data_IF_346778410001
#
_entry.id   IF_346778410001
#
_cell.length_a   1.000
_cell.length_b   1.000
_cell.length_c   1.000
_cell.angle_alpha   90.00
_cell.angle_beta   90.00
_cell.angle_gamma   90.00
#
_symmetry.space_group_name_H-M   'P 1'
#
loop_
_entity.id
_entity.type
_entity.pdbx_description
1 polymer ?
#
# COMPACT_ATOMS: atom_id res chain seq x y z
N UNK A 1 -13.04 13.74 -7.59
CA UNK A 1 -13.21 12.34 -8.06
C UNK A 1 -14.25 11.78 -8.03
N UNK A 2 -14.87 11.03 -9.18
CA UNK A 2 -16.00 10.44 -8.87
C UNK A 2 -15.33 9.10 -8.27
N UNK A 3 -16.28 7.90 -8.81
CA UNK A 3 -16.13 6.50 -7.85
C UNK A 3 -14.62 5.85 -8.56
N UNK A 4 -14.56 5.86 -10.20
CA UNK A 4 -13.88 5.60 -10.96
C UNK A 4 -12.71 5.87 -10.79
N UNK A 5 -12.37 7.19 -10.57
CA UNK A 5 -11.07 7.10 -10.47
C UNK A 5 -10.01 6.90 -9.40
N UNK A 6 -11.05 6.54 -8.21
CA UNK A 6 -10.50 5.90 -6.95
C UNK A 6 -10.48 4.43 -7.68
N UNK A 7 -11.11 3.71 -8.41
CA UNK A 7 -10.63 2.34 -8.71
C UNK A 7 -10.07 1.79 -9.58
N UNK A 8 -9.85 2.92 -10.61
CA UNK A 8 -8.90 3.61 -11.35
C UNK A 8 -7.22 3.16 -10.66
N UNK A 9 -6.71 4.10 -9.68
CA UNK A 9 -5.59 4.69 -8.63
C UNK A 9 -5.69 3.25 -8.10
N UNK A 10 -6.49 2.62 -7.50
CA UNK A 10 -6.19 1.21 -6.54
C UNK A 10 -5.45 -0.10 -7.54
N UNK A 11 -6.41 -0.08 -8.62
CA UNK A 11 -5.36 -0.88 -9.55
C UNK A 11 -4.02 -1.02 -10.01
N UNK A 12 -4.22 0.51 -10.27
CA UNK A 12 -2.48 0.96 -10.40
C UNK A 12 -1.68 1.29 -9.80
N UNK A 13 -2.03 1.25 -8.54
CA UNK A 13 -1.39 0.98 -6.95
C UNK A 13 -0.86 -0.92 -6.96
N UNK A 14 -2.48 -1.41 -6.70
CA UNK A 14 -2.10 -2.73 -7.00
C UNK A 14 -1.14 -3.64 -8.13
N UNK A 15 -1.39 -3.41 -9.48
CA UNK A 15 -0.06 -3.59 -10.74
C UNK A 15 1.15 -2.98 -10.05
N UNK A 16 1.66 -2.45 -9.66
CA UNK A 16 2.58 -1.79 -9.14
C UNK A 16 3.50 -2.23 -8.42
N UNK A 17 3.15 -3.36 -7.57
CA UNK A 17 3.59 -3.78 -6.39
C UNK A 17 4.67 -5.07 -6.82
N UNK A 18 5.57 -5.35 -6.58
CA UNK A 18 6.75 -6.19 -7.07
C UNK A 18 6.81 -6.96 -5.89
N UNK A 19 6.88 -8.42 -6.17
CA UNK A 19 6.80 -9.81 -5.32
C UNK A 19 8.23 -10.22 -5.61
N UNK A 20 9.35 -9.65 -4.48
CA UNK A 20 10.31 -10.09 -4.33
C UNK A 20 11.14 -11.34 -3.80
N UNK A 21 10.30 -11.94 -2.74
CA UNK A 21 10.61 -13.17 -1.84
C UNK A 21 9.17 -13.88 -1.15
N UNK A 22 8.92 -15.08 -1.38
CA UNK A 22 8.14 -16.13 -0.60
C UNK A 22 8.44 -17.10 0.13
N UNK A 23 9.57 -17.25 1.09
CA UNK A 23 10.13 -18.60 1.55
C UNK A 23 8.37 -19.19 2.16
N UNK A 24 8.44 -20.61 1.80
CA UNK A 24 7.63 -21.40 2.09
C UNK A 24 6.13 -21.05 1.85
N UNK A 25 5.75 -20.20 0.38
CA UNK A 25 4.72 -20.13 -0.18
C UNK A 25 3.57 -19.56 1.20
N UNK A 26 4.44 -18.07 1.63
CA UNK A 26 3.68 -17.73 3.30
C UNK A 26 2.23 -16.81 2.82
N UNK A 27 2.38 -16.51 1.36
CA UNK A 27 1.41 -15.91 0.73
C UNK A 27 0.54 -16.05 0.06
N UNK A 28 -0.44 -15.89 -0.46
CA UNK A 28 -1.66 -15.10 -0.09
C UNK A 28 -1.84 -15.81 1.93
N UNK A 29 -1.93 -14.15 2.60
CA UNK A 29 -2.52 -15.14 3.96
C UNK A 29 -4.16 -15.32 3.92
N UNK A 30 -4.80 -16.25 4.85
CA UNK A 30 -6.07 -16.75 4.99
C UNK A 30 -6.70 -15.33 5.40
N UNK A 31 -7.78 -15.08 5.16
CA UNK A 31 -8.58 -13.92 5.52
C UNK A 31 -9.34 -13.86 6.64
N UNK A 32 -9.03 -14.67 7.26
CA UNK A 32 -9.03 -14.93 9.14
C UNK A 32 -7.90 -15.26 9.79
N UNK A 33 -6.97 -14.42 8.95
CA UNK A 33 -5.42 -14.87 9.93
C UNK A 33 -5.44 -13.33 10.94
N UNK A 34 -5.13 -13.42 11.88
CA UNK A 34 -4.77 -12.55 13.12
C UNK A 34 -3.41 -12.01 12.67
N UNK A 35 -3.24 -10.47 12.02
CA UNK A 35 -1.88 -10.34 11.83
C UNK A 35 -1.72 -8.85 12.73
N UNK A 36 -0.31 -8.88 13.31
CA UNK A 36 0.17 -7.95 13.82
C UNK A 36 1.31 -7.37 12.92
N UNK A 37 0.25 -5.81 12.24
CA UNK A 37 1.11 -4.69 11.79
C UNK A 37 2.17 -3.81 12.60
N UNK A 38 3.28 -3.68 12.58
CA UNK A 38 4.47 -2.48 13.00
C UNK A 38 5.51 -2.09 11.84
N UNK A 39 5.81 -1.10 12.45
CA UNK A 39 6.86 -0.44 11.54
C UNK A 39 6.55 0.96 11.25
N UNK A 40 7.32 2.09 10.71
CA UNK A 40 6.97 3.04 11.48
C UNK A 40 6.11 3.69 10.19
N UNK A 41 5.69 3.20 8.87
CA UNK A 41 5.19 3.67 8.21
C UNK A 41 3.93 2.89 8.03
N UNK A 42 3.27 2.12 9.19
CA UNK A 42 1.81 1.25 8.72
C UNK A 42 1.06 2.27 8.94
N UNK A 43 0.76 3.50 9.21
CA UNK A 43 -0.44 4.50 9.59
C UNK A 43 -0.04 5.84 9.05
N UNK A 44 0.98 5.53 7.97
CA UNK A 44 1.21 7.63 7.72
C UNK A 44 1.09 7.31 6.13
N UNK A 45 0.36 8.05 5.81
CA UNK A 45 -0.46 8.54 3.97
C UNK A 45 0.94 9.02 3.41
N UNK A 46 1.63 10.01 4.32
CA UNK A 46 2.75 10.73 3.64
C UNK A 46 3.93 9.64 3.36
N UNK A 47 4.11 8.70 4.01
CA UNK A 47 5.24 7.95 3.50
C UNK A 47 4.49 7.00 2.14
N UNK A 48 3.39 6.68 2.14
CA UNK A 48 2.59 5.96 1.28
C UNK A 48 2.32 6.91 0.02
N UNK A 49 2.20 8.11 -0.18
CA UNK A 49 2.15 8.82 -1.02
C UNK A 49 3.73 9.23 -1.73
N UNK A 50 4.49 9.34 -0.97
CA UNK A 50 5.68 10.31 -0.78
C UNK A 50 5.43 12.29 -1.39
N UNK A 51 6.61 12.84 -1.71
CA UNK A 51 6.27 14.16 -1.91
C UNK A 51 5.86 14.45 -3.49
N UNK A 52 5.50 15.42 -2.99
CA UNK A 52 4.23 16.25 -4.14
C UNK A 52 2.98 15.55 -3.88
N UNK A 53 2.81 15.11 -3.36
CA UNK A 53 1.27 14.35 -2.39
C UNK A 53 0.77 15.46 -1.68
N UNK A 54 0.13 16.91 -2.18
CA UNK A 54 -0.42 17.76 -1.78
C UNK A 54 1.03 18.90 -1.69
N UNK A 55 1.98 18.63 -0.69
CA UNK A 55 3.38 19.38 -0.64
C UNK A 55 4.15 18.95 -1.56
N UNK A 56 5.37 20.03 -1.60
CA UNK A 56 6.45 19.34 -2.42
C UNK A 56 7.42 18.55 -1.81
N UNK A 57 7.64 19.03 -0.28
CA UNK A 57 7.97 18.04 0.44
C UNK A 57 7.48 17.52 1.77
N UNK A 58 7.29 16.54 2.15
CA UNK A 58 6.73 15.98 3.64
C UNK A 58 6.77 16.97 4.90
N UNK A 59 6.51 18.52 5.43
CA UNK A 59 6.60 18.85 5.96
C UNK A 59 4.98 18.91 6.72
#
# INVERSE_FOLDING_TARGET
MNGKDKDLGLNMARESIVFLNDEKNVLPLPKSASVLLTGHSTDNVGYQCGGWSVTWQEL
#
